data_IF_632827816337
#
_entry.id   IF_632827816337
#
_cell.length_a   1.000
_cell.length_b   1.000
_cell.length_c   1.000
_cell.angle_alpha   90.00
_cell.angle_beta   90.00
_cell.angle_gamma   90.00
#
_symmetry.space_group_name_H-M   'P 1'
#
loop_
_entity.id
_entity.type
_entity.pdbx_description
1 polymer ?
#
# COMPACT_ATOMS: atom_id res chain seq x y z
N UNK A 1 -17.73 -13.83 4.23
CA UNK A 1 -17.05 -13.97 5.20
C UNK A 1 -15.94 -15.11 5.14
N UNK A 2 -16.78 -16.03 4.98
CA UNK A 2 -16.49 -17.73 4.37
C UNK A 2 -15.63 -17.71 3.48
N UNK A 3 -15.95 -17.32 2.21
CA UNK A 3 -14.88 -17.39 1.18
C UNK A 3 -13.24 -16.39 1.18
N UNK A 4 -13.74 -15.66 1.70
CA UNK A 4 -12.17 -14.58 2.11
C UNK A 4 -11.59 -15.74 2.86
N UNK A 5 -12.15 -15.96 4.14
CA UNK A 5 -11.58 -17.27 5.22
C UNK A 5 -10.71 -18.34 4.43
N UNK A 6 -11.58 -19.05 3.77
CA UNK A 6 -11.09 -19.96 2.51
C UNK A 6 -10.02 -19.43 2.11
N UNK A 7 -10.15 -17.97 0.81
CA UNK A 7 -8.97 -17.50 0.21
C UNK A 7 -7.58 -17.25 1.07
N UNK A 8 -7.75 -17.05 2.32
CA UNK A 8 -6.57 -17.19 3.10
C UNK A 8 -6.02 -18.28 3.43
N UNK A 9 -6.91 -19.34 3.84
CA UNK A 9 -6.19 -20.54 4.22
C UNK A 9 -5.67 -21.10 3.17
N UNK A 10 -6.18 -20.96 1.43
CA UNK A 10 -5.29 -21.00 0.49
C UNK A 10 -4.18 -20.85 0.13
N UNK A 11 -4.49 -19.74 0.04
CA UNK A 11 -2.87 -18.63 0.44
C UNK A 11 -2.25 -18.76 1.11
N UNK A 12 -2.13 -19.54 2.15
CA UNK A 12 -1.25 -19.85 3.30
C UNK A 12 -0.83 -21.34 2.97
N UNK A 13 -1.86 -22.14 2.21
CA UNK A 13 -1.07 -23.54 1.77
C UNK A 13 -0.62 -23.65 0.39
N UNK A 14 -0.50 -22.35 -0.15
CA UNK A 14 0.57 -21.98 -0.76
C UNK A 14 2.44 -21.25 -0.53
N UNK A 15 2.27 -21.20 1.19
CA UNK A 15 3.17 -20.71 1.07
C UNK A 15 3.45 -18.36 1.24
N UNK A 16 2.20 -18.39 0.78
CA UNK A 16 1.79 -16.92 0.74
C UNK A 16 1.28 -16.21 2.16
N UNK A 17 1.93 -15.22 2.15
CA UNK A 17 1.75 -14.25 3.78
C UNK A 17 0.18 -13.41 2.99
N UNK A 18 -0.83 -12.99 3.82
CA UNK A 18 -1.96 -12.67 3.52
C UNK A 18 -1.99 -11.23 4.22
N UNK A 19 -2.29 -10.07 3.89
CA UNK A 19 -2.64 -8.98 3.81
C UNK A 19 -4.26 -8.32 3.92
N UNK A 20 -4.71 -8.37 4.68
CA UNK A 20 -6.04 -8.11 4.40
C UNK A 20 -6.71 -6.49 4.46
N UNK A 21 -7.35 -6.32 3.68
CA UNK A 21 -8.04 -4.82 3.74
C UNK A 21 -9.22 -4.35 3.15
N UNK A 22 -9.56 -3.90 4.57
CA UNK A 22 -11.37 -3.81 4.76
C UNK A 22 -11.61 -2.81 3.93
N UNK A 23 -11.38 -2.83 2.30
CA UNK A 23 -12.07 -1.49 1.54
C UNK A 23 -13.02 -0.62 1.67
N UNK A 24 -13.41 0.90 1.53
CA UNK A 24 -14.50 1.28 1.29
C UNK A 24 -14.78 2.20 -0.40
N UNK A 25 -15.55 1.59 -0.97
CA UNK A 25 -16.57 2.19 -1.84
C UNK A 25 -17.66 2.76 -1.99
N UNK A 26 -17.91 4.55 -2.12
CA UNK A 26 -18.82 5.20 -1.77
C UNK A 26 -19.60 4.88 -3.31
N UNK A 27 -20.79 5.13 -2.96
CA UNK A 27 -21.66 4.96 -3.81
C UNK A 27 -21.53 5.98 -5.10
N UNK A 28 -21.51 7.12 -4.75
CA UNK A 28 -21.36 8.35 -5.59
C UNK A 28 -20.25 8.39 -6.28
N UNK A 29 -19.46 7.31 -6.24
CA UNK A 29 -17.78 7.63 -6.67
C UNK A 29 -16.97 8.34 -6.22
N UNK A 30 -17.30 9.11 -5.11
CA UNK A 30 -16.46 10.21 -5.22
C UNK A 30 -15.13 9.51 -4.18
N UNK A 31 -13.98 9.86 -4.09
CA UNK A 31 -13.21 9.08 -3.25
C UNK A 31 -13.28 9.66 -1.72
N UNK A 32 -13.28 8.69 -0.95
CA UNK A 32 -13.46 8.19 -0.02
C UNK A 32 -12.68 9.16 1.48
N UNK A 33 -11.48 9.42 0.63
CA UNK A 33 -10.70 11.02 1.65
C UNK A 33 -11.92 11.80 2.33
N UNK A 34 -13.08 12.18 0.81
CA UNK A 34 -14.01 13.68 1.19
C UNK A 34 -15.44 13.01 2.17
N UNK A 35 -15.45 11.79 2.92
CA UNK A 35 -16.37 11.24 3.31
C UNK A 35 -16.80 12.46 4.15
N UNK A 36 -17.55 12.75 4.57
CA UNK A 36 -18.91 14.14 5.37
C UNK A 36 -20.59 13.69 5.03
N UNK A 37 -20.35 12.94 6.63
CA UNK A 37 -21.99 12.67 6.77
C UNK A 37 -22.71 14.09 7.13
N UNK A 38 -22.11 15.56 7.21
CA UNK A 38 -22.87 16.76 7.23
C UNK A 38 -22.97 17.22 8.45
N UNK A 39 -22.88 16.52 9.46
CA UNK A 39 -23.06 17.01 11.02
C UNK A 39 -22.38 15.95 11.93
N UNK A 40 -22.13 16.67 13.46
CA UNK A 40 -21.50 15.70 14.33
C UNK A 40 -22.63 14.52 14.90
N UNK A 41 -23.75 14.20 14.82
CA UNK A 41 -24.82 13.08 14.81
C UNK A 41 -24.20 12.25 13.69
N UNK A 42 -24.27 13.18 12.48
CA UNK A 42 -24.02 12.18 11.37
C UNK A 42 -22.60 11.24 11.41
N UNK A 43 -21.53 12.06 12.41
CA UNK A 43 -20.65 11.59 12.09
C UNK A 43 -20.41 10.50 13.32
N UNK A 44 -20.94 10.92 14.50
CA UNK A 44 -21.25 9.69 15.36
C UNK A 44 -21.87 8.06 14.47
N UNK A 45 -23.10 8.15 13.92
CA UNK A 45 -23.35 7.24 13.38
C UNK A 45 -22.56 6.38 12.46
N UNK A 46 -21.82 7.15 11.49
CA UNK A 46 -20.94 6.74 10.55
C UNK A 46 -19.59 5.80 11.35
N UNK A 47 -19.47 6.41 12.44
CA UNK A 47 -18.17 6.23 13.13
C UNK A 47 -18.60 4.85 13.65
N UNK A 48 -19.71 4.54 14.74
CA UNK A 48 -19.91 3.53 15.17
C UNK A 48 -20.34 2.59 14.02
N UNK A 49 -20.73 2.90 13.03
CA UNK A 49 -21.25 1.49 12.04
C UNK A 49 -19.76 1.47 11.47
N UNK A 50 -18.94 2.37 11.66
CA UNK A 50 -17.15 1.86 10.67
C UNK A 50 -16.65 0.86 11.85
N UNK A 51 -16.90 1.51 13.55
CA UNK A 51 -16.64 0.19 14.22
C UNK A 51 -16.98 -0.94 13.83
N UNK A 52 -18.51 -1.21 13.34
CA UNK A 52 -18.72 -2.64 13.55
C UNK A 52 -18.35 -3.67 12.01
N UNK A 53 -18.18 -2.62 11.32
CA UNK A 53 -17.53 -3.00 10.35
C UNK A 53 -16.21 -3.58 9.94
N UNK A 54 -15.73 -3.29 10.94
CA UNK A 54 -13.89 -2.89 11.26
C UNK A 54 -13.85 -4.51 12.30
N UNK A 55 -14.39 -4.24 13.01
CA UNK A 55 -14.46 -5.13 14.56
C UNK A 55 -15.38 -6.80 13.27
N UNK A 56 -15.77 -7.10 12.64
CA UNK A 56 -16.44 -8.01 11.49
C UNK A 56 -15.59 -8.45 10.77
N UNK A 57 -14.29 -7.71 10.38
CA UNK A 57 -12.85 -8.07 9.82
C UNK A 57 -12.15 -8.29 10.45
N UNK A 58 -11.71 -7.76 11.71
CA UNK A 58 -11.14 -8.16 12.75
C UNK A 58 -11.40 -9.69 13.35
N UNK A 59 -12.29 -9.93 13.10
CA UNK A 59 -12.90 -11.62 13.97
C UNK A 59 -12.25 -11.98 12.81
N UNK A 60 -12.74 -11.91 11.66
CA UNK A 60 -12.53 -13.04 10.31
C UNK A 60 -11.02 -12.94 10.13
N UNK A 61 -10.02 -11.89 10.25
CA UNK A 61 -8.84 -12.09 10.39
C UNK A 61 -7.84 -13.24 11.05
N UNK A 62 -8.19 -13.11 12.93
CA UNK A 62 -7.96 -13.33 13.73
C UNK A 62 -8.95 -14.74 13.08
N UNK A 63 -9.81 -15.57 13.12
CA UNK A 63 -10.49 -16.85 12.69
C UNK A 63 -9.60 -17.22 10.85
N UNK A 64 -9.28 -16.56 10.59
CA UNK A 64 -8.20 -17.25 9.09
C UNK A 64 -7.04 -17.15 9.75
N UNK A 65 -6.70 -15.94 10.78
CA UNK A 65 -4.81 -16.26 10.90
C UNK A 65 -4.07 -15.52 9.54
N UNK A 66 -4.73 -14.21 9.62
CA UNK A 66 -4.55 -12.99 8.31
C UNK A 66 -3.28 -12.81 9.25
N UNK A 67 -2.07 -12.28 8.49
CA UNK A 67 -0.08 -11.73 8.42
C UNK A 67 -0.42 -10.86 8.83
N UNK A 68 -1.37 -9.58 8.22
CA UNK A 68 -0.89 -8.65 8.51
C UNK A 68 -3.22 -7.79 8.17
N UNK A 69 -3.53 -6.89 8.86
CA UNK A 69 -4.81 -6.12 8.64
C UNK A 69 -4.71 -4.48 8.66
N UNK A 70 -5.07 -4.06 7.78
CA UNK A 70 -5.47 -2.48 7.70
C UNK A 70 -6.49 -2.34 8.15
N UNK A 71 -6.57 -1.28 9.57
CA UNK A 71 -7.36 -0.81 9.85
C UNK A 71 -8.51 0.16 9.45
N UNK A 72 -7.93 0.96 7.95
CA UNK A 72 -8.58 1.87 7.18
C UNK A 72 -8.01 2.18 6.09
N UNK A 73 -8.45 2.81 5.10
CA UNK A 73 -8.41 3.15 4.07
C UNK A 73 -8.37 4.48 3.06
N UNK A 74 -7.49 5.72 3.53
CA UNK A 74 -7.61 6.96 2.67
C UNK A 74 -8.66 7.45 3.41
N UNK A 75 -9.08 7.32 4.51
CA UNK A 75 -10.34 8.33 5.56
C UNK A 75 -9.93 9.58 5.92
N UNK A 76 -9.21 10.38 5.07
CA UNK A 76 -8.33 11.58 5.18
C UNK A 76 -9.32 12.56 6.24
N UNK A 77 -10.35 12.63 5.88
CA UNK A 77 -11.80 13.26 6.67
C UNK A 77 -11.77 13.08 8.06
N UNK A 78 -11.11 12.22 8.59
CA UNK A 78 -11.39 11.72 9.65
C UNK A 78 -10.40 11.81 10.61
N UNK A 79 -9.21 10.81 10.15
CA UNK A 79 -7.92 10.40 10.50
C UNK A 79 -6.83 12.03 10.76
N UNK A 80 -7.44 12.94 10.24
CA UNK A 80 -6.50 14.18 10.10
C UNK A 80 -7.25 15.22 11.00
N UNK A 81 -7.66 14.98 11.98
CA UNK A 81 -9.28 16.30 12.47
C UNK A 81 -8.87 15.67 14.14
N UNK A 82 -10.01 16.29 14.74
CA UNK A 82 -10.03 16.24 15.95
C UNK A 82 -10.88 15.15 16.29
N UNK A 83 -11.31 14.59 15.23
CA UNK A 83 -12.33 13.20 15.40
C UNK A 83 -11.68 11.67 15.42
N UNK A 84 -10.16 12.14 15.13
CA UNK A 84 -9.51 10.89 15.53
C UNK A 84 -9.47 10.43 16.26
N UNK A 85 -9.75 10.61 17.86
CA UNK A 85 -9.41 10.09 19.16
C UNK A 85 -10.48 8.60 19.09
N UNK A 86 -11.95 9.10 18.27
CA UNK A 86 -12.64 8.01 18.01
C UNK A 86 -12.17 7.02 17.32
N UNK A 87 -11.41 7.17 16.49
CA UNK A 87 -10.83 6.06 15.80
C UNK A 87 -9.82 5.38 16.52
N UNK A 88 -9.13 6.12 17.61
CA UNK A 88 -8.11 5.74 18.22
C UNK A 88 -8.44 4.13 19.39
N UNK A 89 -9.84 4.95 19.92
CA UNK A 89 -10.66 3.54 20.67
C UNK A 89 -11.08 2.40 19.65
N UNK A 90 -11.56 2.76 18.56
CA UNK A 90 -11.72 1.78 17.98
C UNK A 90 -10.57 0.48 17.54
N UNK A 91 -9.33 1.10 17.10
CA UNK A 91 -7.91 0.44 17.34
C UNK A 91 -7.89 -0.67 18.46
N UNK A 92 -8.26 0.20 19.59
CA UNK A 92 -8.11 -0.49 20.84
C UNK A 92 -8.92 -2.06 20.72
N UNK A 93 -10.01 -1.52 20.28
CA UNK A 93 -11.46 -2.52 20.40
C UNK A 93 -11.14 -3.84 19.56
N UNK A 94 -10.00 -3.13 18.24
CA UNK A 94 -9.71 -4.21 17.38
C UNK A 94 -8.52 -5.14 17.79
N UNK A 95 -7.71 -4.77 18.72
CA UNK A 95 -6.64 -5.58 19.61
C UNK A 95 -7.04 -6.34 19.92
N UNK A 96 -8.15 -5.92 20.93
CA UNK A 96 -8.76 -7.09 21.74
C UNK A 96 -9.58 -8.38 20.74
N UNK A 97 -9.73 -8.02 19.54
CA UNK A 97 -10.23 -9.21 18.54
C UNK A 97 -9.19 -10.04 17.92
N UNK A 98 -8.22 -8.98 17.35
CA UNK A 98 -7.05 -9.53 16.60
C UNK A 98 -5.99 -8.96 16.78
N UNK A 99 -5.04 -10.85 16.93
CA UNK A 99 -3.84 -9.90 17.57
C UNK A 99 -2.58 -10.02 16.60
N UNK A 100 -2.43 -10.00 15.59
CA UNK A 100 -1.43 -9.70 14.42
C UNK A 100 -1.27 -8.46 14.53
N UNK A 101 -0.42 -8.04 13.75
CA UNK A 101 -0.14 -7.11 13.12
C UNK A 101 -0.70 -5.79 12.63
N UNK A 102 -1.12 -4.47 12.98
CA UNK A 102 -1.98 -3.47 12.38
C UNK A 102 -1.76 -2.38 11.58
N UNK A 103 -1.97 -2.13 10.72
CA UNK A 103 -1.11 -0.70 9.78
C UNK A 103 -2.61 -0.14 9.43
N UNK A 104 -2.37 1.46 8.81
CA UNK A 104 -3.57 1.72 8.34
C UNK A 104 -2.93 2.20 6.86
N UNK A 105 -4.05 2.28 5.98
CA UNK A 105 -3.34 3.11 4.11
C UNK A 105 -3.72 4.38 3.97
N UNK A 106 -2.82 5.13 4.62
CA UNK A 106 -2.61 6.26 4.71
C UNK A 106 -2.85 6.93 2.94
N UNK A 107 -3.02 8.13 2.49
CA UNK A 107 -2.48 8.45 1.53
C UNK A 107 -1.35 8.76 1.14
N UNK A 108 -0.48 8.97 0.43
CA UNK A 108 0.83 9.64 0.34
C UNK A 108 1.40 10.62 0.98
N UNK A 109 0.22 11.87 0.51
CA UNK A 109 0.03 13.36 0.99
C UNK A 109 -0.44 13.49 2.22
N UNK A 110 -1.21 12.50 2.82
CA UNK A 110 -1.71 12.83 4.04
C UNK A 110 -1.10 11.71 5.32
N UNK A 111 -0.33 11.52 4.85
CA UNK A 111 0.18 10.34 5.73
C UNK A 111 1.07 11.24 7.12
N UNK A 112 1.38 12.33 7.05
CA UNK A 112 2.56 13.46 7.87
C UNK A 112 1.33 13.69 8.88
N UNK A 113 -0.06 14.10 8.33
CA UNK A 113 -0.94 15.08 9.08
C UNK A 113 -1.62 13.54 9.85
N UNK A 114 -1.69 11.99 9.82
CA UNK A 114 -2.45 11.40 10.14
C UNK A 114 -2.17 10.82 11.77
N UNK A 115 -2.94 11.38 12.33
CA UNK A 115 -2.83 11.15 14.19
C UNK A 115 -3.00 9.62 14.57
N UNK A 116 -3.60 8.31 14.28
CA UNK A 116 -3.02 7.14 14.57
C UNK A 116 -2.25 6.77 14.65
N UNK A 117 -1.15 7.17 13.87
CA UNK A 117 -0.22 6.26 13.64
C UNK A 117 0.75 5.44 14.34
N UNK A 118 0.93 6.05 15.67
CA UNK A 118 1.38 5.93 17.45
C UNK A 118 0.75 4.36 17.64
N UNK A 119 -0.37 3.85 17.07
CA UNK A 119 -1.41 3.03 17.73
C UNK A 119 -1.38 1.86 16.90
N UNK A 120 -0.32 1.86 15.51
CA UNK A 120 -0.56 0.72 14.59
C UNK A 120 0.92 0.46 14.74
N UNK A 121 1.12 -0.81 14.25
CA UNK A 121 2.45 -1.93 14.11
C UNK A 121 3.58 -1.31 12.75
N UNK A 122 3.13 -0.85 11.88
CA UNK A 122 3.64 -0.38 10.69
C UNK A 122 2.61 0.98 10.62
N UNK A 123 3.33 1.66 9.65
CA UNK A 123 2.79 2.77 8.74
C UNK A 123 2.79 2.47 7.39
N UNK A 124 1.24 2.10 7.20
CA UNK A 124 0.97 2.14 5.79
C UNK A 124 0.86 2.98 4.62
N UNK A 125 1.72 3.01 3.53
CA UNK A 125 0.88 4.02 2.72
C UNK A 125 0.62 3.78 1.20
N UNK A 126 0.09 4.33 0.31
CA UNK A 126 -0.56 4.08 -0.80
C UNK A 126 0.41 5.33 -1.33
N UNK A 127 1.25 4.73 -1.86
CA UNK A 127 2.14 5.23 -2.80
C UNK A 127 2.39 5.75 -3.78
N UNK A 128 1.63 6.52 -4.41
CA UNK A 128 1.36 7.13 -5.55
C UNK A 128 1.96 8.27 -5.88
N UNK A 129 3.56 8.41 -5.40
CA UNK A 129 4.25 9.61 -5.51
C UNK A 129 4.52 10.10 -6.63
N UNK A 130 4.36 11.16 -6.74
CA UNK A 130 5.01 11.86 -8.33
C UNK A 130 6.96 11.82 -8.26
N UNK A 131 7.52 11.37 -8.79
CA UNK A 131 8.78 11.88 -9.41
C UNK A 131 9.51 12.75 -9.89
N UNK A 132 8.48 13.08 -10.76
CA UNK A 132 9.18 14.73 -11.36
C UNK A 132 7.68 15.33 -11.33
N UNK A 133 8.12 16.42 -12.25
CA UNK A 133 7.15 17.71 -12.06
C UNK A 133 6.92 17.93 -13.62
N UNK A 134 7.61 17.31 -14.53
CA UNK A 134 7.88 17.71 -15.80
C UNK A 134 7.83 16.23 -17.05
N UNK A 135 6.99 16.81 -17.95
CA UNK A 135 7.23 15.83 -18.62
C UNK A 135 8.29 15.58 -19.24
N UNK A 136 8.58 14.40 -19.74
CA UNK A 136 9.70 13.24 -20.34
C UNK A 136 10.92 13.67 -20.07
N UNK A 137 10.38 13.09 -18.02
CA UNK A 137 11.49 13.03 -17.32
C UNK A 137 12.42 11.98 -17.63
N UNK A 138 14.06 12.03 -17.79
CA UNK A 138 14.75 10.94 -17.73
C UNK A 138 14.86 9.79 -16.34
N UNK A 139 14.78 8.85 -16.64
CA UNK A 139 15.93 8.30 -15.42
C UNK A 139 16.17 8.46 -14.42
N UNK A 140 17.31 9.29 -14.62
CA UNK A 140 18.01 9.79 -13.22
C UNK A 140 17.22 11.05 -12.90
N UNK A 141 16.68 11.74 -13.46
CA UNK A 141 15.61 12.67 -12.79
C UNK A 141 14.24 12.12 -11.88
N UNK A 142 13.95 10.79 -12.51
CA UNK A 142 13.03 10.47 -11.81
C UNK A 142 13.60 9.08 -10.63
N UNK A 143 14.54 8.93 -10.61
CA UNK A 143 15.67 8.29 -9.28
C UNK A 143 15.66 9.26 -8.37
N UNK A 144 16.11 10.70 -8.67
CA UNK A 144 16.17 11.48 -7.80
C UNK A 144 14.83 11.90 -6.97
N UNK A 145 13.58 11.45 -7.65
CA UNK A 145 12.45 11.33 -7.22
C UNK A 145 12.20 10.30 -5.98
N UNK A 146 12.71 9.33 -6.65
CA UNK A 146 12.87 8.19 -5.58
C UNK A 146 13.64 8.16 -4.53
N UNK A 147 14.51 8.79 -4.50
CA UNK A 147 15.23 9.59 -3.38
C UNK A 147 14.80 10.23 -2.34
N UNK A 148 14.03 11.31 -3.02
CA UNK A 148 13.58 12.04 -1.94
C UNK A 148 12.20 10.79 -1.15
N UNK A 149 11.46 10.23 -2.54
CA UNK A 149 10.50 9.27 -1.14
C UNK A 149 11.06 8.56 0.13
N UNK A 150 12.50 7.41 -0.46
CA UNK A 150 12.99 7.01 0.46
C UNK A 150 13.33 7.83 1.79
N UNK A 151 13.61 9.00 1.54
CA UNK A 151 14.12 10.24 2.74
C UNK A 151 12.72 10.26 3.62
N UNK A 152 11.49 10.43 2.63
CA UNK A 152 10.56 10.70 3.62
C UNK A 152 10.11 9.71 4.72
N UNK A 153 10.28 8.63 3.49
CA UNK A 153 10.07 6.72 4.19
C UNK A 153 10.49 7.20 5.72
N UNK A 154 12.33 7.62 5.65
CA UNK A 154 13.11 7.13 6.99
C UNK A 154 12.74 8.68 8.00
N UNK A 155 12.62 9.79 7.37
CA UNK A 155 12.04 10.78 8.05
C UNK A 155 10.63 10.25 9.31
N UNK A 156 9.98 9.75 8.47
CA UNK A 156 8.37 9.27 9.04
C UNK A 156 8.57 8.10 9.83
N UNK A 157 9.45 6.94 9.51
CA UNK A 157 9.42 5.56 10.57
C UNK A 157 10.90 6.32 11.49
N UNK A 158 11.45 7.51 11.46
CA UNK A 158 11.98 7.90 12.98
C UNK A 158 11.43 8.90 13.53
N UNK A 159 10.44 9.50 13.20
CA UNK A 159 9.35 10.66 13.82
C UNK A 159 8.45 9.48 14.85
N UNK A 160 7.93 8.48 14.02
CA UNK A 160 6.90 7.54 14.86
C UNK A 160 7.97 5.91 15.32
N UNK A 161 9.22 5.84 15.71
CA UNK A 161 9.71 4.54 15.89
C UNK A 161 8.61 3.29 15.59
N UNK A 162 8.27 2.80 13.77
CA UNK A 162 7.53 2.31 13.49
C UNK A 162 8.23 2.27 11.79
N UNK A 163 8.39 1.32 11.60
CA UNK A 163 8.95 0.66 9.85
C UNK A 163 7.81 1.27 8.95
N UNK A 164 7.87 1.36 7.96
CA UNK A 164 6.65 2.06 6.66
C UNK A 164 6.58 1.12 5.52
N UNK A 165 5.43 0.79 5.35
CA UNK A 165 4.95 -0.82 4.12
C UNK A 165 4.88 0.02 3.26
N UNK A 166 4.42 0.15 1.81
CA UNK A 166 3.63 0.90 1.05
C UNK A 166 2.64 -0.16 0.37
N UNK A 167 1.52 -0.20 1.22
CA UNK A 167 0.19 -0.67 1.11
C UNK A 167 -0.52 -0.81 -0.53
N UNK A 168 -0.28 0.19 -1.31
CA UNK A 168 -0.44 0.08 -2.54
C UNK A 168 0.94 0.77 -2.99
N UNK A 169 1.42 0.12 -4.43
CA UNK A 169 2.58 1.11 -5.34
C UNK A 169 1.48 1.26 -5.99
N UNK A 170 1.83 1.95 -7.58
CA UNK A 170 1.05 1.67 -8.92
C UNK A 170 1.48 3.06 -9.72
N UNK A 171 1.87 2.61 -10.94
CA UNK A 171 2.02 3.58 -12.17
C UNK A 171 1.68 2.54 -13.29
N UNK A 172 0.25 3.97 -14.25
CA UNK A 172 -0.14 3.44 -15.46
C UNK A 172 0.88 3.25 -16.63
N UNK A 173 0.17 2.39 -17.64
CA UNK A 173 1.26 2.17 -18.50
C UNK A 173 1.00 3.09 -19.63
N UNK A 174 1.28 4.67 -19.64
CA UNK A 174 1.33 5.47 -20.15
C UNK A 174 2.73 6.62 -20.26
N UNK A 175 2.71 6.67 -21.05
CA UNK A 175 3.53 8.23 -21.22
C UNK A 175 3.75 9.18 -20.03
N UNK A 176 4.51 9.34 -18.91
CA UNK A 176 5.05 10.42 -17.99
C UNK A 176 4.29 9.82 -16.45
N UNK A 177 4.11 8.51 -16.50
CA UNK A 177 3.12 7.87 -15.43
C UNK A 177 3.36 8.57 -13.98
N UNK A 178 4.58 8.97 -13.70
CA UNK A 178 5.13 9.73 -12.73
C UNK A 178 5.13 10.86 -12.57
N UNK A 179 4.47 11.53 -13.24
CA UNK A 179 4.38 13.09 -13.16
C UNK A 179 2.79 13.28 -12.41
N UNK A 180 1.92 12.85 -12.43
CA UNK A 180 0.80 12.44 -11.77
C UNK A 180 -0.08 10.98 -11.78
N UNK A 181 0.41 10.09 -10.84
CA UNK A 181 -0.03 8.68 -10.57
C UNK A 181 -1.08 8.74 -10.09
N UNK A 182 -1.72 8.78 -9.79
CA UNK A 182 -3.12 8.83 -9.22
C UNK A 182 -3.85 8.90 -10.39
N UNK A 183 -3.95 9.51 -11.19
CA UNK A 183 -4.54 9.59 -12.19
C UNK A 183 -5.61 8.32 -12.54
N UNK A 184 -6.51 7.95 -12.66
CA UNK A 184 -7.26 6.75 -13.07
C UNK A 184 -7.22 6.67 -14.28
N UNK A 185 -7.09 4.99 -14.91
CA UNK A 185 -7.38 5.13 -16.05
C UNK A 185 -8.71 4.87 -16.62
N UNK A 186 -9.66 4.65 -15.86
CA UNK A 186 -11.05 4.63 -16.84
C UNK A 186 -11.35 5.85 -17.10
N UNK A 187 -12.23 5.60 -18.60
CA UNK A 187 -12.45 6.66 -18.96
C UNK A 187 -11.26 7.61 -20.23
N UNK A 188 -10.27 7.40 -20.14
CA UNK A 188 -9.56 7.67 -20.94
C UNK A 188 -9.16 7.18 -22.23
N UNK A 189 -8.84 8.11 -23.40
CA UNK A 189 -9.19 7.81 -24.90
C UNK A 189 -7.92 7.64 -25.43
N UNK A 190 -8.08 7.37 -26.71
CA UNK A 190 -7.01 7.54 -27.47
C UNK A 190 -4.77 7.37 -26.68
N UNK A 191 -5.16 7.02 -25.73
CA UNK A 191 -3.99 6.19 -24.58
C UNK A 191 -3.31 5.50 -25.44
N UNK A 192 -1.59 6.19 -25.27
CA UNK A 192 -0.40 5.82 -25.52
C UNK A 192 0.14 4.64 -24.65
N UNK A 193 0.02 3.53 -25.14
CA UNK A 193 0.91 2.53 -23.91
C UNK A 193 2.50 2.46 -24.19
N UNK A 194 2.84 2.55 -23.08
CA UNK A 194 4.30 2.81 -22.90
C UNK A 194 4.27 2.13 -21.50
N UNK A 195 4.84 0.85 -22.11
CA UNK A 195 5.27 -0.18 -20.40
C UNK A 195 6.89 0.43 -20.35
N UNK A 196 7.46 0.57 -20.76
CA UNK A 196 9.11 1.18 -20.44
C UNK A 196 9.20 2.70 -19.54
N UNK A 197 7.94 3.20 -19.90
CA UNK A 197 8.00 4.45 -18.93
C UNK A 197 7.05 3.62 -17.78
N UNK A 198 6.51 3.08 -17.87
CA UNK A 198 6.08 2.48 -16.38
C UNK A 198 7.29 1.55 -15.54
N UNK A 199 7.90 0.88 -16.46
CA UNK A 199 8.96 0.29 -15.70
C UNK A 199 9.89 1.10 -15.26
N UNK A 200 9.83 2.12 -15.60
CA UNK A 200 10.85 3.17 -15.49
C UNK A 200 10.82 3.68 -14.19
N UNK A 201 9.36 4.23 -13.79
CA UNK A 201 9.04 4.63 -13.02
C UNK A 201 9.04 3.58 -11.76
N UNK A 202 8.37 2.47 -11.34
CA UNK A 202 8.89 1.22 -11.21
C UNK A 202 10.00 1.45 -10.11
N UNK A 203 11.23 1.14 -11.09
CA UNK A 203 12.35 1.02 -11.06
C UNK A 203 13.10 2.09 -10.25
N UNK A 204 12.66 3.51 -10.34
CA UNK A 204 13.10 5.05 -9.91
C UNK A 204 12.41 4.67 -8.55
N UNK A 205 11.02 4.49 -8.25
CA UNK A 205 10.94 4.59 -6.70
C UNK A 205 11.08 3.37 -5.93
N UNK A 206 11.59 1.99 -6.48
CA UNK A 206 11.54 1.27 -5.60
C UNK A 206 13.10 1.14 -5.15
N UNK A 207 14.56 1.38 -6.16
CA UNK A 207 16.00 1.63 -6.34
C UNK A 207 16.24 2.03 -5.07
N UNK A 208 15.89 3.23 -4.23
CA UNK A 208 16.43 3.91 -3.14
C UNK A 208 16.17 3.16 -2.08
N UNK A 209 15.24 2.57 -2.10
CA UNK A 209 14.30 1.92 -1.08
C UNK A 209 14.84 0.35 -0.46
N UNK A 210 15.55 -0.16 -1.77
CA UNK A 210 16.86 -1.39 -1.58
C UNK A 210 18.02 -1.41 -0.32
N UNK A 211 18.27 -0.47 -0.08
CA UNK A 211 18.85 0.29 1.13
C UNK A 211 18.66 0.72 2.30
N UNK A 212 16.76 1.07 2.32
CA UNK A 212 16.39 1.69 3.66
C UNK A 212 15.95 0.88 4.50
N UNK A 213 16.91 0.54 5.81
CA UNK A 213 16.53 -0.45 6.58
C UNK A 213 14.64 -0.17 7.02
N UNK A 214 14.64 1.46 7.14
CA UNK A 214 12.85 1.58 7.67
C UNK A 214 12.17 0.70 6.92
N UNK A 215 12.38 -0.21 5.88
CA UNK A 215 11.32 -0.22 4.98
C UNK A 215 10.79 -1.17 4.72
N UNK A 216 9.61 -1.90 4.92
CA UNK A 216 9.09 -2.78 5.37
C UNK A 216 8.47 -3.76 3.64
N UNK A 217 8.30 -3.35 2.38
CA UNK A 217 8.55 -3.43 1.74
C UNK A 217 7.01 -2.65 1.43
N UNK A 218 6.38 -3.80 0.24
CA UNK A 218 5.53 -2.85 -0.88
C UNK A 218 4.04 -4.37 -1.28
N UNK A 219 3.05 -3.75 -1.42
CA UNK A 219 2.10 -4.03 -2.49
C UNK A 219 2.02 -3.61 -3.72
N UNK A 220 1.79 -4.67 -4.95
CA UNK A 220 1.62 -3.99 -6.10
C UNK A 220 -0.15 -3.47 -6.03
N UNK A 221 -0.12 -2.46 -6.43
CA UNK A 221 -1.81 -2.01 -7.45
C UNK A 221 -1.68 -2.58 -8.91
N UNK A 222 -2.55 -3.30 -9.85
CA UNK A 222 -2.89 -4.34 -8.89
C UNK A 222 -2.57 -5.78 -9.92
N UNK A 223 -2.99 -6.99 -9.20
CA UNK A 223 -3.35 -8.29 -9.84
C UNK A 223 -4.31 -8.27 -9.58
N UNK A 224 -5.09 -9.24 -10.63
CA UNK A 224 -6.37 -9.73 -10.18
C UNK A 224 -6.39 -10.79 -10.20
N UNK A 225 -7.41 -11.71 -9.77
CA UNK A 225 -7.63 -12.77 -8.54
C UNK A 225 -7.31 -13.85 -9.80
N UNK A 226 -8.34 -14.00 -11.21
CA UNK A 226 -7.22 -14.56 -11.88
C UNK A 226 -6.22 -13.71 -12.70
N UNK A 227 -4.91 -13.73 -12.25
CA UNK A 227 -4.43 -13.80 -12.77
C UNK A 227 -3.74 -13.46 -14.83
N UNK A 228 -4.55 -14.42 -15.47
CA UNK A 228 -4.56 -14.50 -16.80
C UNK A 228 -5.75 -14.29 -17.48
N UNK A 229 -6.79 -13.72 -16.31
CA UNK A 229 -7.61 -12.30 -17.25
C UNK A 229 -7.08 -11.50 -17.34
N UNK A 230 -7.00 -10.75 -18.14
CA UNK A 230 -6.57 -9.29 -18.45
C UNK A 230 -7.26 -8.83 -18.63
N UNK A 231 -8.75 -8.88 -19.09
CA UNK A 231 -9.66 -7.82 -19.72
C UNK A 231 -10.15 -6.86 -18.15
N UNK A 232 -9.63 -7.41 -16.95
CA UNK A 232 -10.14 -6.44 -16.02
C UNK A 232 -9.89 -5.13 -15.74
N UNK A 233 -8.58 -4.74 -16.65
CA UNK A 233 -8.76 -3.13 -16.92
C UNK A 233 -7.98 -2.74 -18.44
N UNK A 234 -8.04 -1.89 -18.65
CA UNK A 234 -7.76 -1.32 -20.20
C UNK A 234 -5.87 -1.72 -19.90
N UNK A 235 -5.06 -1.36 -21.45
CA UNK A 235 -3.28 -2.25 -21.60
C UNK A 235 -2.92 -0.89 -20.71
N UNK A 236 -3.19 0.16 -20.71
CA UNK A 236 -2.74 1.04 -20.48
C UNK A 236 -3.02 1.27 -18.66
N UNK A 237 -3.20 0.30 -18.41
CA UNK A 237 -3.50 0.92 -16.69
C UNK A 237 -2.47 0.58 -16.05
N UNK A 238 -3.11 0.24 -14.71
CA UNK A 238 -1.99 0.18 -13.43
C UNK A 238 -1.17 -0.86 -13.20
N UNK A 239 -1.86 -2.53 -13.68
CA UNK A 239 -1.65 -3.92 -13.28
C UNK A 239 -0.24 -4.24 -14.51
N UNK A 240 1.04 -4.47 -13.73
CA UNK A 240 1.90 -4.45 -14.20
C UNK A 240 2.12 -5.93 -15.08
N UNK A 241 1.40 -6.47 -14.59
CA UNK A 241 1.36 -8.32 -15.18
C UNK A 241 1.52 -8.32 -16.60
N UNK A 242 2.00 -9.07 -17.58
CA UNK A 242 2.32 -9.11 -18.59
C UNK A 242 3.22 -8.36 -19.27
N UNK A 243 3.36 -6.95 -18.27
CA UNK A 243 4.36 -5.93 -18.97
C UNK A 243 5.76 -6.15 -18.51
N UNK A 244 6.73 -4.98 -19.13
CA UNK A 244 8.06 -4.79 -18.86
C UNK A 244 8.33 -4.39 -17.34
N UNK A 245 6.98 -3.57 -16.23
CA UNK A 245 6.92 -3.71 -15.04
C UNK A 245 7.04 -4.83 -13.98
N UNK A 246 6.55 -5.53 -14.66
CA UNK A 246 6.52 -6.87 -13.73
C UNK A 246 8.08 -7.67 -13.68
N UNK A 247 8.75 -7.62 -14.49
CA UNK A 247 10.11 -7.78 -14.88
C UNK A 247 11.05 -6.55 -13.62
N UNK A 248 10.88 -5.68 -13.50
CA UNK A 248 10.83 -4.84 -12.22
C UNK A 248 10.49 -5.43 -10.90
N UNK A 249 9.18 -5.65 -10.68
CA UNK A 249 8.71 -5.98 -9.34
C UNK A 249 9.35 -7.74 -8.95
N UNK A 250 9.43 -8.50 -10.26
CA UNK A 250 10.55 -9.74 -9.67
C UNK A 250 11.66 -9.36 -9.59
N UNK A 251 12.31 -8.77 -10.03
CA UNK A 251 13.68 -8.51 -9.73
C UNK A 251 14.05 -7.81 -8.17
N UNK A 252 12.85 -6.99 -7.63
CA UNK A 252 12.22 -6.26 -6.52
C UNK A 252 12.45 -7.43 -5.44
N UNK A 253 11.60 -8.28 -5.81
CA UNK A 253 11.03 -9.23 -5.02
C UNK A 253 12.26 -10.49 -4.79
N UNK A 254 13.27 -10.44 -5.34
CA UNK A 254 14.46 -11.24 -5.71
C UNK A 254 15.59 -10.47 -4.88
N UNK A 255 15.40 -9.55 -4.92
CA UNK A 255 16.59 -8.68 -4.18
C UNK A 255 16.79 -8.66 -2.77
N UNK A 256 18.23 -8.31 -2.65
CA UNK A 256 18.60 -8.47 -0.73
C UNK A 256 18.04 -6.90 -0.07
N UNK A 257 16.78 -6.56 0.52
CA UNK A 257 16.35 -5.41 0.72
C UNK A 257 17.83 -4.93 2.42
N UNK A 258 17.96 -3.98 2.84
CA UNK A 258 18.57 -4.12 4.13
C UNK A 258 17.59 -4.60 5.16
N UNK A 259 16.17 -4.38 4.95
CA UNK A 259 15.68 -4.67 6.65
C UNK A 259 15.62 -6.14 6.40
N UNK A 260 16.10 -7.18 5.35
CA UNK A 260 16.79 -8.54 5.47
C UNK A 260 17.47 -8.68 6.72
N UNK A 261 18.72 -8.11 7.11
CA UNK A 261 19.69 -7.60 8.16
C UNK A 261 21.05 -7.78 7.52
N UNK A 262 21.64 -8.20 8.16
CA UNK A 262 23.10 -7.73 7.69
C UNK A 262 23.33 -9.24 6.65
N UNK A 263 24.14 -8.91 5.36
CA UNK A 263 24.49 -9.86 4.40
C UNK A 263 25.27 -10.74 4.71
N UNK A 264 25.33 -11.95 4.69
CA UNK A 264 25.95 -13.02 5.02
C UNK A 264 26.69 -13.19 3.50
N UNK A 265 27.84 -13.83 3.70
CA UNK A 265 28.71 -14.39 2.91
C UNK A 265 28.42 -15.01 1.62
N UNK A 266 28.67 -14.62 0.43
CA UNK A 266 28.03 -15.88 -0.59
C UNK A 266 26.34 -15.37 -1.08
N UNK A 267 25.74 -14.50 0.33
CA UNK A 267 24.67 -13.81 -0.65
C UNK A 267 24.18 -13.10 -1.77
N UNK A 268 25.42 -13.05 -2.58
CA UNK A 268 24.94 -12.32 -3.67
C UNK A 268 24.90 -13.40 -4.31
N UNK A 269 25.22 -14.80 -4.97
CA UNK A 269 25.01 -15.79 -5.67
C UNK A 269 23.40 -16.33 -5.44
N UNK A 270 22.64 -16.33 -4.51
CA UNK A 270 21.65 -16.81 -4.19
C UNK A 270 20.49 -15.70 -4.48
N UNK A 271 19.21 -16.61 -4.67
CA UNK A 271 17.79 -15.23 -5.11
C UNK A 271 17.51 -15.37 -3.36
N UNK A 272 17.03 -14.09 -2.82
CA UNK A 272 16.04 -13.45 -1.61
C UNK A 272 14.82 -14.06 -1.37
N UNK A 273 14.55 -14.83 -0.48
CA UNK A 273 12.68 -14.85 -0.29
C UNK A 273 13.44 -14.28 0.97
N UNK A 274 12.38 -13.27 1.91
CA UNK A 274 12.46 -12.96 2.89
C UNK A 274 11.49 -14.54 3.86
N UNK A 275 12.40 -14.84 5.13
CA UNK A 275 12.29 -15.90 5.37
C UNK A 275 12.08 -15.40 6.79
N UNK A 276 12.09 -14.33 7.76
CA UNK A 276 12.18 -13.77 8.98
C UNK A 276 11.09 -12.31 8.63
N UNK A 277 10.08 -12.03 9.58
CA UNK A 277 9.67 -10.55 9.64
C UNK A 277 11.08 -9.62 9.78
N UNK A 278 11.36 -8.60 8.80
CA UNK A 278 12.21 -7.42 8.28
C UNK A 278 12.94 -7.51 10.16
N UNK A 279 14.02 -6.82 10.09
CA UNK A 279 14.66 -6.33 11.23
C UNK A 279 14.33 -4.79 11.69
N UNK A 280 12.80 -4.52 12.45
CA UNK A 280 12.41 -3.17 12.89
C UNK A 280 12.25 -3.33 14.19
#
# INVERSE_FOLDING_TARGET
RADVIEAVRLAHRHGLRVFLVPHLWVESGQWRAEIDPGSEQGWDQWMDGYERFLLTWATVAQEAHVDLLSVGVELRSWVTTSRAPRFVEIIRRVRDVYHGPLTYSANWDDVQDTVILGELDLIGINAFYPLTDKEGATFDQLLEGGKRVAEQVRELSHAWNRPVLFTEIGYTTRPDPALRPWEWPDGMKDVVVDERAQALAYKALLAPLIDEPSFAGFFVWRVYADPDDMSQEAEWGFSPRGKRAELVVRDAFTAYWASDGPYEVGSVLVRWKAERPGLF
#
